data_IF_398455491648
#
_entry.id   IF_398455491648
#
_cell.length_a   1.000
_cell.length_b   1.000
_cell.length_c   1.000
_cell.angle_alpha   90.00
_cell.angle_beta   90.00
_cell.angle_gamma   90.00
#
_symmetry.space_group_name_H-M   'P 1'
#
loop_
_entity.id
_entity.type
_entity.pdbx_description
1 polymer ?
#
# COMPACT_ATOMS: atom_id res chain seq x y z
N UNK A 1 4.83 -1.98 -27.88
CA UNK A 1 4.54 -3.16 -26.71
C UNK A 1 4.28 -3.15 -25.37
N UNK A 2 3.18 -3.32 -25.27
CA UNK A 2 2.58 -3.37 -23.76
C UNK A 2 2.98 -4.51 -23.16
N UNK A 3 3.26 -4.33 -21.58
CA UNK A 3 3.56 -5.44 -20.93
C UNK A 3 2.73 -5.60 -19.54
N UNK A 4 1.94 -6.96 -19.53
CA UNK A 4 1.28 -7.65 -19.05
C UNK A 4 2.08 -6.96 -17.40
N UNK A 5 3.11 -7.79 -16.74
CA UNK A 5 4.20 -7.81 -15.57
C UNK A 5 5.33 -7.02 -15.78
N UNK A 6 5.83 -5.91 -15.09
CA UNK A 6 7.17 -5.52 -14.68
C UNK A 6 7.32 -6.19 -13.36
N UNK A 7 8.51 -6.85 -13.17
CA UNK A 7 8.80 -7.16 -11.92
C UNK A 7 10.68 -6.60 -11.95
N UNK A 8 10.30 -5.54 -10.85
CA UNK A 8 11.76 -5.20 -10.36
C UNK A 8 12.42 -5.54 -8.83
N UNK A 9 13.45 -6.36 -9.04
CA UNK A 9 14.17 -7.07 -7.75
C UNK A 9 15.59 -5.55 -7.28
N UNK A 10 15.42 -5.85 -6.25
CA UNK A 10 16.41 -5.01 -5.47
C UNK A 10 16.11 -3.39 -6.56
N UNK A 11 15.00 -2.45 -5.99
CA UNK A 11 14.47 -1.76 -6.78
C UNK A 11 15.23 0.01 -6.30
N UNK A 12 15.85 -0.10 -5.20
CA UNK A 12 16.89 0.72 -4.79
C UNK A 12 18.30 1.05 -5.73
N UNK A 13 19.14 0.06 -6.40
CA UNK A 13 19.65 0.21 -7.27
C UNK A 13 19.32 0.74 -8.38
N UNK A 14 17.76 0.86 -9.20
CA UNK A 14 17.02 1.96 -9.94
C UNK A 14 16.96 3.34 -9.19
N UNK A 15 16.44 2.97 -8.12
CA UNK A 15 16.12 4.84 -7.22
C UNK A 15 17.41 5.33 -7.08
N UNK A 16 18.72 5.06 -7.32
CA UNK A 16 20.01 5.92 -6.88
C UNK A 16 20.29 5.93 -8.47
N UNK A 17 20.01 5.91 -9.50
CA UNK A 17 20.55 6.02 -10.84
C UNK A 17 19.13 6.69 -11.83
N UNK A 18 19.59 8.13 -12.04
CA UNK A 18 18.80 9.09 -12.49
C UNK A 18 18.13 8.13 -14.55
N UNK A 19 18.96 7.79 -14.98
CA UNK A 19 18.79 7.39 -16.44
C UNK A 19 17.81 6.01 -16.11
N UNK A 20 18.54 5.14 -14.88
CA UNK A 20 17.87 3.95 -14.63
C UNK A 20 16.48 3.94 -14.12
N UNK A 21 16.42 4.60 -13.78
CA UNK A 21 14.91 5.12 -13.11
C UNK A 21 14.48 6.10 -14.14
N UNK A 22 14.66 7.14 -14.75
CA UNK A 22 13.57 7.52 -16.00
C UNK A 22 12.91 6.04 -17.01
N UNK A 23 14.26 5.43 -17.28
CA UNK A 23 13.83 4.10 -18.25
C UNK A 23 12.96 3.11 -17.81
N UNK A 24 12.57 3.11 -16.33
CA UNK A 24 11.64 2.40 -15.57
C UNK A 24 10.73 3.07 -15.22
N UNK A 25 10.47 4.49 -15.60
CA UNK A 25 9.22 4.97 -15.54
C UNK A 25 8.43 5.32 -16.54
N UNK A 26 9.26 5.31 -17.84
CA UNK A 26 9.00 4.95 -19.38
C UNK A 26 8.20 4.03 -19.05
N UNK A 27 8.73 2.73 -18.93
CA UNK A 27 8.47 1.37 -18.88
C UNK A 27 7.13 1.16 -17.90
N UNK A 28 6.83 1.40 -16.76
CA UNK A 28 5.90 1.09 -15.77
C UNK A 28 4.95 1.60 -16.67
N UNK A 29 4.40 3.07 -17.41
CA UNK A 29 3.79 3.58 -17.46
C UNK A 29 3.09 2.70 -18.82
N UNK A 30 3.91 1.41 -19.59
CA UNK A 30 3.53 0.96 -20.29
C UNK A 30 2.91 -0.53 -19.72
N UNK A 31 3.33 -0.94 -18.65
CA UNK A 31 2.78 -1.89 -17.75
C UNK A 31 1.50 -2.11 -17.45
N UNK A 32 0.88 -3.06 -17.34
CA UNK A 32 -0.76 -3.18 -16.41
C UNK A 32 -0.20 -3.39 -15.18
N UNK A 33 0.58 -3.86 -14.87
CA UNK A 33 0.98 -4.51 -13.55
C UNK A 33 3.08 -4.20 -13.17
N UNK A 34 2.65 -3.76 -12.13
CA UNK A 34 4.44 -3.49 -11.91
C UNK A 34 4.57 -3.76 -10.20
N UNK A 35 5.76 -4.78 -10.25
CA UNK A 35 5.51 -5.04 -8.89
C UNK A 35 7.32 -4.81 -8.20
N UNK A 36 7.60 -4.59 -6.95
CA UNK A 36 8.75 -4.01 -6.99
C UNK A 36 9.50 -4.62 -5.49
N UNK A 37 10.42 -5.72 -5.34
CA UNK A 37 11.15 -6.42 -4.60
C UNK A 37 12.26 -5.31 -3.80
N UNK A 38 12.30 -5.23 -2.58
CA UNK A 38 13.53 -4.73 -1.75
C UNK A 38 13.39 -5.03 -1.03
N UNK A 39 15.10 -5.54 -0.07
CA UNK A 39 14.93 -5.96 1.46
C UNK A 39 15.08 -4.73 2.45
N UNK A 40 15.57 -3.51 1.61
CA UNK A 40 15.76 -2.34 2.68
C UNK A 40 14.42 -1.32 2.37
N UNK A 41 13.74 -1.02 3.72
CA UNK A 41 12.70 -0.28 3.87
C UNK A 41 12.96 1.13 3.04
N UNK A 42 12.45 1.48 2.00
CA UNK A 42 12.64 3.10 1.04
C UNK A 42 11.83 4.30 1.74
N UNK A 43 11.25 4.01 3.14
CA UNK A 43 10.68 4.87 3.90
C UNK A 43 11.44 5.88 4.48
N UNK A 44 12.48 5.80 4.96
CA UNK A 44 13.29 6.93 5.46
C UNK A 44 13.48 8.35 4.95
N UNK A 45 13.24 8.23 3.46
CA UNK A 45 13.65 9.48 2.81
C UNK A 45 12.26 9.81 1.84
N UNK A 46 11.82 10.95 2.31
CA UNK A 46 10.30 10.80 1.18
C UNK A 46 10.70 11.12 -0.25
N UNK A 47 11.80 11.87 -0.95
CA UNK A 47 12.13 11.57 -2.09
C UNK A 47 12.37 10.27 -2.84
N UNK A 48 13.02 9.37 -2.35
CA UNK A 48 12.60 7.88 -2.76
C UNK A 48 11.60 6.90 -2.89
N UNK A 49 10.68 7.29 -1.55
CA UNK A 49 8.95 6.73 -0.83
C UNK A 49 8.66 7.34 -2.46
N UNK A 50 8.64 8.20 -2.77
CA UNK A 50 7.71 9.68 -4.12
C UNK A 50 8.45 8.89 -5.64
N UNK A 51 9.96 8.54 -5.49
CA UNK A 51 10.00 7.85 -6.79
C UNK A 51 9.87 6.30 -6.95
N UNK A 52 9.25 5.43 -5.95
CA UNK A 52 8.50 4.42 -5.72
C UNK A 52 7.83 4.16 -6.07
N UNK A 53 6.56 5.20 -5.38
CA UNK A 53 5.39 5.30 -5.78
C UNK A 53 5.26 5.90 -7.08
N UNK A 54 5.91 6.29 -8.03
CA UNK A 54 5.77 7.33 -9.08
C UNK A 54 5.77 5.42 -9.93
N UNK A 55 7.06 4.82 -9.61
CA UNK A 55 6.90 3.44 -11.11
C UNK A 55 5.70 2.68 -10.48
N UNK A 56 5.14 2.77 -9.40
CA UNK A 56 3.91 1.47 -8.97
C UNK A 56 2.81 2.50 -9.64
N UNK A 57 2.50 3.50 -9.12
CA UNK A 57 1.20 4.06 -9.98
C UNK A 57 1.94 5.73 -10.85
N UNK A 58 2.46 5.64 -11.87
CA UNK A 58 3.07 6.70 -12.69
C UNK A 58 1.83 7.54 -12.99
N UNK A 59 0.74 7.06 -13.45
CA UNK A 59 -0.80 8.37 -13.16
C UNK A 59 -0.69 8.93 -12.23
N UNK A 60 -0.52 8.77 -11.08
CA UNK A 60 -1.19 9.27 -10.08
C UNK A 60 0.04 10.29 -9.21
N UNK A 61 1.65 9.92 -9.31
CA UNK A 61 2.78 10.21 -8.65
C UNK A 61 3.67 10.66 -8.97
N UNK A 62 4.19 10.99 -10.52
CA UNK A 62 5.52 10.64 -11.60
C UNK A 62 5.30 12.38 -11.62
N UNK A 63 3.96 13.28 -11.65
CA UNK A 63 3.82 14.64 -12.32
C UNK A 63 3.25 15.59 -10.64
N UNK A 64 3.34 14.73 -9.60
CA UNK A 64 3.42 15.40 -8.41
C UNK A 64 4.65 16.01 -7.92
N UNK A 65 4.49 17.21 -7.52
CA UNK A 65 5.62 18.24 -7.12
C UNK A 65 5.94 17.22 -5.57
N UNK A 66 7.17 17.50 -4.95
CA UNK A 66 7.65 16.81 -3.96
C UNK A 66 7.21 17.68 -2.45
N UNK A 67 6.76 19.22 -2.61
CA UNK A 67 5.95 19.62 -1.66
C UNK A 67 4.68 19.49 -1.79
N UNK A 68 3.30 19.00 -3.16
CA UNK A 68 2.51 18.28 -2.42
C UNK A 68 2.44 16.71 -2.25
N UNK A 69 3.64 15.94 -2.17
CA UNK A 69 3.73 14.67 -1.82
C UNK A 69 3.94 14.66 -0.40
N UNK A 70 4.70 15.77 -0.14
CA UNK A 70 5.19 15.51 1.70
C UNK A 70 3.84 16.06 2.20
N UNK A 71 3.17 17.26 1.68
CA UNK A 71 1.60 17.40 2.38
C UNK A 71 0.86 16.21 2.20
N UNK A 72 0.54 15.54 1.22
CA UNK A 72 -0.40 13.76 1.47
C UNK A 72 0.26 13.02 2.28
N UNK A 73 1.65 12.81 2.18
CA UNK A 73 1.94 11.78 3.13
C UNK A 73 2.21 12.65 4.63
N UNK A 74 1.86 13.75 5.13
CA UNK A 74 1.18 14.54 6.26
C UNK A 74 -0.22 13.70 6.09
N UNK A 75 -0.44 14.23 5.41
CA UNK A 75 -2.49 14.22 5.92
C UNK A 75 -2.50 12.82 5.89
N UNK A 76 -1.74 12.02 5.09
CA UNK A 76 -2.45 10.37 5.55
C UNK A 76 -2.05 9.82 6.73
N UNK A 77 -0.78 10.81 7.52
CA UNK A 77 -0.53 10.37 8.72
C UNK A 77 -1.37 10.32 9.86
N UNK A 78 -2.67 11.52 9.34
CA UNK A 78 -3.46 12.10 10.29
C UNK A 78 -4.81 11.20 9.82
N UNK A 79 -5.18 11.25 9.16
CA UNK A 79 -6.37 10.53 8.47
C UNK A 79 -6.08 9.01 8.69
N UNK A 80 -5.15 8.27 8.50
CA UNK A 80 -4.63 6.84 8.81
C UNK A 80 -5.89 6.11 9.62
N UNK A 81 -5.51 6.36 11.04
CA UNK A 81 -6.27 5.66 12.13
C UNK A 81 -7.92 5.92 11.92
N UNK A 82 -8.41 7.24 11.28
CA UNK A 82 -9.70 7.33 10.92
C UNK A 82 -10.06 6.38 9.72
N UNK A 83 -9.61 6.73 9.04
CA UNK A 83 -9.57 5.51 7.58
C UNK A 83 -10.37 4.03 7.62
N UNK A 84 -9.09 3.63 9.19
CA UNK A 84 -9.20 2.01 9.77
C UNK A 84 -10.80 2.20 10.57
N UNK A 85 -10.98 2.98 10.98
CA UNK A 85 -12.24 3.25 12.06
C UNK A 85 -13.64 3.07 11.18
N UNK A 86 -13.00 3.87 9.85
CA UNK A 86 -13.87 4.21 9.00
C UNK A 86 -14.43 2.64 8.48
N UNK A 87 -13.58 1.52 8.26
CA UNK A 87 -13.69 0.46 7.51
C UNK A 87 -14.46 -0.39 8.72
N UNK A 88 -13.90 -0.34 9.99
CA UNK A 88 -14.59 -1.63 11.12
C UNK A 88 -16.03 -0.89 11.05
N UNK A 89 -16.56 0.36 10.94
CA UNK A 89 -17.73 1.01 11.40
C UNK A 89 -18.54 0.46 10.08
N UNK A 90 -18.19 0.58 8.95
CA UNK A 90 -19.06 -0.19 7.88
C UNK A 90 -19.30 -1.67 8.11
N UNK A 91 -18.27 -2.56 8.49
CA UNK A 91 -18.40 -3.60 8.54
C UNK A 91 -19.42 -4.45 9.62
N UNK A 92 -19.41 -3.35 11.00
CA UNK A 92 -20.42 -3.71 12.09
C UNK A 92 -21.51 -2.82 11.27
N UNK A 93 -21.78 -1.90 10.91
CA UNK A 93 -23.26 -1.74 10.42
C UNK A 93 -23.77 -2.50 9.44
N UNK A 94 -23.03 -3.26 9.03
CA UNK A 94 -23.42 -4.51 7.65
C UNK A 94 -23.74 -5.38 8.03
N UNK A 95 -23.30 -5.79 9.76
CA UNK A 95 -23.33 -6.74 10.19
C UNK A 95 -24.76 -6.97 10.86
N UNK A 96 -24.94 -5.42 11.86
CA UNK A 96 -25.93 -4.74 12.52
C UNK A 96 -27.48 -4.90 11.56
N UNK A 97 -27.03 -4.96 10.00
CA UNK A 97 -28.37 -4.49 8.99
C UNK A 97 -28.65 -6.12 9.02
N UNK A 98 -27.62 -7.04 8.54
CA UNK A 98 -28.28 -8.46 8.19
C UNK A 98 -28.68 -8.95 9.32
N UNK A 99 -28.19 -8.80 10.71
CA UNK A 99 -29.15 -9.38 11.61
C UNK A 99 -29.95 -8.96 12.54
N UNK A 100 -30.80 -7.74 11.71
CA UNK A 100 -31.81 -7.07 12.29
C UNK A 100 -32.85 -7.60 11.42
N UNK A 101 -34.03 -8.07 12.05
CA UNK A 101 -35.52 -8.05 11.16
C UNK A 101 -36.14 -6.84 10.71
N UNK A 102 -34.99 -5.86 11.29
CA UNK A 102 -35.87 -4.08 10.65
C UNK A 102 -34.85 -3.72 10.66
N UNK A 103 -34.39 -3.25 9.24
CA UNK A 103 -33.33 -2.31 8.83
C UNK A 103 -33.41 -0.73 9.81
N UNK A 104 -34.65 -0.37 10.88
CA UNK A 104 -34.70 0.69 11.17
C UNK A 104 -34.65 0.93 12.85
N UNK A 105 -33.70 -0.05 13.14
CA UNK A 105 -33.28 -0.16 14.65
C UNK A 105 -32.70 1.12 15.38
N UNK A 106 -32.77 0.84 16.67
CA UNK A 106 -31.95 1.86 17.64
C UNK A 106 -30.46 1.69 17.35
N UNK A 107 -29.92 0.55 17.40
CA UNK A 107 -28.96 -0.16 16.99
C UNK A 107 -27.83 0.20 15.68
N UNK A 108 -28.67 0.01 14.42
CA UNK A 108 -28.56 0.26 13.12
C UNK A 108 -28.16 1.38 12.83
N UNK A 109 -29.50 2.45 13.37
CA UNK A 109 -29.21 3.78 13.78
C UNK A 109 -27.87 4.21 14.30
N UNK A 110 -27.68 3.62 15.58
CA UNK A 110 -25.90 4.01 15.87
C UNK A 110 -25.06 3.93 15.52
N UNK A 111 -25.21 2.79 14.52
CA UNK A 111 -23.73 2.39 13.80
C UNK A 111 -23.46 2.98 12.51
N UNK A 112 -24.56 3.79 11.85
CA UNK A 112 -25.06 4.72 10.86
C UNK A 112 -24.43 6.11 11.16
N UNK A 113 -24.77 6.22 12.71
CA UNK A 113 -24.29 7.92 12.83
C UNK A 113 -22.54 7.54 13.26
N UNK A 114 -22.55 6.35 13.93
CA UNK A 114 -20.74 6.60 14.23
C UNK A 114 -20.21 6.74 13.03
N UNK A 115 -20.50 6.03 11.93
CA UNK A 115 -19.70 5.91 10.95
C UNK A 115 -19.32 6.89 9.95
N UNK A 116 -20.93 7.67 10.02
CA UNK A 116 -20.87 9.06 9.17
C UNK A 116 -20.14 10.15 9.68
N UNK A 117 -20.25 9.91 11.25
CA UNK A 117 -19.36 11.11 12.11
C UNK A 117 -17.80 11.02 11.70
N UNK A 118 -17.50 9.46 11.58
CA UNK A 118 -16.04 9.42 11.33
C UNK A 118 -15.36 10.04 10.05
N UNK A 119 -16.57 9.76 9.13
CA UNK A 119 -16.83 9.92 7.68
C UNK A 119 -16.18 11.76 7.61
N UNK A 120 -17.26 12.47 7.77
CA UNK A 120 -17.10 13.96 8.57
C UNK A 120 -16.05 14.46 8.98
N UNK A 121 -15.50 13.74 9.96
CA UNK A 121 -14.53 14.32 10.54
C UNK A 121 -12.82 13.60 9.37
N UNK A 122 -13.28 13.44 8.79
CA UNK A 122 -11.84 12.60 7.43
C UNK A 122 -12.60 13.87 6.68
N UNK A 123 -13.49 14.25 6.34
CA UNK A 123 -14.11 15.03 5.47
C UNK A 123 -13.38 16.66 5.65
N UNK A 124 -13.41 16.57 6.77
CA UNK A 124 -13.04 17.99 7.18
C UNK A 124 -11.70 18.19 7.45
N UNK A 125 -10.48 17.08 8.00
CA UNK A 125 -9.51 16.72 7.81
C UNK A 125 -8.93 17.44 6.02
N UNK A 126 -9.58 16.48 5.64
CA UNK A 126 -9.09 16.29 3.91
C UNK A 126 -9.41 17.44 3.00
N UNK A 127 -10.34 18.21 3.42
CA UNK A 127 -11.21 19.14 2.55
C UNK A 127 -11.71 18.54 1.37
N UNK A 128 -12.02 17.31 0.90
CA UNK A 128 -12.13 16.79 -0.34
C UNK A 128 -13.53 16.81 -0.40
N UNK A 129 -13.76 17.67 -1.26
CA UNK A 129 -15.33 17.99 -1.61
C UNK A 129 -16.30 17.03 -2.57
N UNK A 130 -15.98 15.68 -2.59
CA UNK A 130 -16.12 14.50 -3.01
C UNK A 130 -16.64 13.80 -1.84
N UNK A 131 -16.01 13.92 -0.81
CA UNK A 131 -16.54 13.66 0.47
C UNK A 131 -17.58 14.02 0.73
N UNK A 132 -17.57 15.35 0.99
CA UNK A 132 -18.20 16.67 1.52
C UNK A 132 -19.69 16.06 0.93
N UNK A 133 -19.59 16.47 -0.54
CA UNK A 133 -20.72 16.62 -0.94
C UNK A 133 -21.50 15.29 -0.95
N UNK A 134 -20.88 13.90 -0.85
CA UNK A 134 -21.30 12.72 -0.90
C UNK A 134 -22.01 12.42 0.73
N UNK A 135 -21.65 12.93 1.70
CA UNK A 135 -22.10 13.21 2.80
C UNK A 135 -23.40 14.12 3.37
N UNK A 136 -23.48 15.19 2.48
CA UNK A 136 -24.78 15.67 2.17
C UNK A 136 -25.60 15.14 1.43
N UNK A 137 -25.72 13.90 0.88
CA UNK A 137 -26.64 12.58 0.30
C UNK A 137 -27.14 11.58 1.31
N UNK A 138 -25.98 11.98 1.72
CA UNK A 138 -26.57 9.85 3.30
C UNK A 138 -27.99 10.69 3.97
N UNK A 139 -28.69 9.31 3.92
CA UNK A 139 -30.14 9.86 4.22
C UNK A 139 -30.24 8.31 5.21
N UNK A 140 -30.16 8.21 6.32
CA UNK A 140 -30.82 7.25 7.41
C UNK A 140 -31.60 6.46 6.60
N UNK A 141 -33.01 7.31 6.34
CA UNK A 141 -34.23 6.93 5.90
C UNK A 141 -34.59 6.36 4.61
N UNK A 142 -33.64 6.10 3.60
CA UNK A 142 -33.27 5.90 2.59
C UNK A 142 -33.16 4.60 2.04
N UNK A 143 -33.65 3.76 2.70
CA UNK A 143 -33.24 2.05 2.22
C UNK A 143 -31.66 1.91 1.74
N UNK A 144 -31.72 0.64 1.19
CA UNK A 144 -29.98 -0.17 0.66
C UNK A 144 -29.54 0.99 -0.52
N UNK A 145 -29.54 2.15 -0.63
CA UNK A 145 -29.15 3.20 -1.39
C UNK A 145 -28.05 3.95 -0.33
N UNK A 146 -27.98 4.00 0.96
CA UNK A 146 -27.38 4.87 1.86
C UNK A 146 -26.11 3.49 2.19
N UNK A 147 -25.86 2.37 2.17
CA UNK A 147 -25.29 1.51 2.17
C UNK A 147 -24.23 1.09 1.30
N UNK A 148 -24.59 1.58 -0.17
CA UNK A 148 -24.29 1.78 -1.27
C UNK A 148 -23.18 2.82 -1.17
N UNK A 149 -23.73 3.81 -1.61
CA UNK A 149 -23.22 5.00 -1.14
C UNK A 149 -21.91 4.92 0.41
N UNK A 150 -22.23 4.46 1.24
CA UNK A 150 -21.02 4.42 2.12
C UNK A 150 -20.19 3.68 1.93
N UNK A 151 -20.19 2.55 1.09
CA UNK A 151 -18.69 1.48 0.62
C UNK A 151 -18.72 2.50 -0.55
N UNK A 152 -19.17 2.55 -1.29
CA UNK A 152 -18.19 3.83 -2.58
C UNK A 152 -17.66 4.93 -1.82
N UNK A 153 -17.97 5.51 -0.47
CA UNK A 153 -16.90 6.41 -0.09
C UNK A 153 -15.91 5.80 0.42
N UNK A 154 -16.06 5.17 1.32
CA UNK A 154 -15.41 4.14 2.22
C UNK A 154 -14.30 3.87 1.30
N UNK A 155 -14.66 2.87 -0.32
CA UNK A 155 -13.73 2.59 -0.61
C UNK A 155 -12.58 3.80 -1.60
N UNK A 156 -13.67 4.92 -1.75
CA UNK A 156 -12.91 6.15 -2.74
C UNK A 156 -11.58 6.84 -2.01
N UNK A 157 -12.05 6.50 -0.32
CA UNK A 157 -11.35 6.91 0.60
C UNK A 157 -9.99 6.05 0.98
N UNK A 158 -10.51 4.93 0.90
CA UNK A 158 -9.12 3.82 1.19
C UNK A 158 -8.33 4.35 -0.13
N UNK A 159 -8.46 4.56 -1.55
CA UNK A 159 -8.02 4.50 -2.53
C UNK A 159 -7.63 5.42 -2.27
N UNK A 160 -7.77 7.41 -2.28
CA UNK A 160 -7.44 8.16 -2.40
C UNK A 160 -5.89 8.50 -1.43
N UNK A 161 -6.38 7.75 -0.11
CA UNK A 161 -5.66 8.50 1.31
C UNK A 161 -5.07 7.39 1.84
N UNK A 162 -5.35 5.82 1.25
CA UNK A 162 -4.22 4.73 1.78
C UNK A 162 -3.32 4.14 0.50
N UNK A 163 -2.35 5.26 0.99
CA UNK A 163 -0.59 4.95 0.33
C UNK A 163 -0.06 3.46 0.70
N UNK A 164 0.07 3.15 1.79
CA UNK A 164 0.49 1.64 2.25
C UNK A 164 -0.35 0.48 1.69
N UNK A 165 -0.92 0.76 0.69
CA UNK A 165 -2.05 -0.49 0.26
C UNK A 165 -1.11 -1.46 -0.90
N UNK A 166 -0.07 -0.41 -1.38
CA UNK A 166 0.76 -0.62 -2.33
C UNK A 166 1.98 -1.34 -1.98
N UNK A 167 2.20 -1.54 -0.65
CA UNK A 167 3.75 -1.29 0.29
C UNK A 167 3.49 -2.87 0.88
N UNK A 168 3.19 -4.30 0.61
CA UNK A 168 3.21 -4.94 1.50
C UNK A 168 5.07 -5.45 2.10
N UNK A 169 4.78 -5.29 3.52
CA UNK A 169 5.98 -5.94 4.38
C UNK A 169 6.08 -6.79 5.10
N UNK A 170 6.88 -8.04 4.63
CA UNK A 170 7.12 -9.18 5.52
C UNK A 170 7.66 -8.50 6.83
N UNK A 171 7.42 -8.58 7.92
CA UNK A 171 7.98 -8.24 9.20
C UNK A 171 8.46 -9.67 9.53
N UNK A 172 9.85 -9.88 9.81
CA UNK A 172 10.06 -11.51 10.42
C UNK A 172 9.59 -11.05 11.99
N UNK A 173 8.59 -11.91 12.38
CA UNK A 173 8.52 -12.37 13.62
C UNK A 173 9.83 -12.42 14.78
N UNK A 174 9.94 -12.08 15.80
CA UNK A 174 11.00 -12.35 17.14
C UNK A 174 11.40 -13.94 16.58
N UNK A 175 10.03 -14.86 17.06
CA UNK A 175 10.08 -15.84 16.38
C UNK A 175 10.60 -16.57 15.42
N UNK A 176 10.17 -16.12 14.86
CA UNK A 176 10.88 -16.97 13.35
C UNK A 176 12.67 -16.51 13.29
N UNK A 177 13.17 -16.51 13.92
CA UNK A 177 14.38 -15.89 13.76
C UNK A 177 15.34 -17.46 15.14
N UNK A 178 14.64 -18.18 15.78
CA UNK A 178 15.30 -19.49 16.77
C UNK A 178 15.21 -20.30 15.59
N UNK A 179 15.02 -21.05 14.67
CA UNK A 179 14.58 -22.22 13.71
C UNK A 179 16.04 -22.29 12.96
N UNK A 180 16.46 -21.36 12.68
CA UNK A 180 18.18 -21.97 11.98
C UNK A 180 19.00 -22.70 12.84
N UNK A 181 19.18 -23.36 12.34
CA UNK A 181 19.65 -24.51 12.73
C UNK A 181 20.57 -24.73 11.72
N UNK A 182 22.12 -24.02 11.87
CA UNK A 182 23.30 -23.73 11.27
C UNK A 182 23.52 -25.62 11.21
N UNK A 183 23.84 -25.94 10.27
CA UNK A 183 24.08 -27.87 9.51
C UNK A 183 25.84 -27.50 9.01
N UNK A 184 26.89 -27.54 9.75
CA UNK A 184 27.83 -28.18 9.42
C UNK A 184 27.92 -29.06 8.35
N UNK A 185 27.86 -29.21 6.85
CA UNK A 185 28.14 -30.28 6.21
C UNK A 185 29.94 -30.61 6.06
N UNK A 186 30.10 -31.32 6.37
CA UNK A 186 31.49 -31.22 6.34
C UNK A 186 31.73 -32.30 5.20
N UNK A 187 32.52 -32.12 3.93
CA UNK A 187 32.59 -32.87 2.75
C UNK A 187 34.03 -33.12 2.24
N UNK A 188 34.66 -34.60 1.81
CA UNK A 188 35.79 -34.30 1.39
C UNK A 188 35.95 -33.97 0.12
N UNK A 189 36.90 -32.99 0.13
CA UNK A 189 37.20 -32.04 -1.32
C UNK A 189 38.28 -32.84 -2.05
N UNK A 190 37.94 -33.38 -3.34
CA UNK A 190 39.20 -33.57 -4.69
C UNK A 190 39.50 -32.57 -4.90
N UNK A 191 40.82 -32.74 -5.18
CA UNK A 191 41.86 -31.64 -5.65
C UNK A 191 41.18 -31.34 -7.12
N UNK A 192 40.32 -31.22 -8.03
CA UNK A 192 39.75 -30.65 -8.71
C UNK A 192 38.51 -30.13 -8.90
N UNK A 193 37.68 -30.41 -7.28
CA UNK A 193 36.52 -29.57 -6.52
C UNK A 193 37.42 -28.54 -6.33
N UNK A 194 38.79 -27.99 -5.30
CA UNK A 194 39.43 -27.19 -5.16
C UNK A 194 39.55 -25.75 -6.28
N UNK A 195 40.28 -26.46 -7.22
CA UNK A 195 40.48 -25.49 -8.38
C UNK A 195 39.18 -24.97 -9.13
N UNK A 196 37.88 -25.67 -8.81
CA UNK A 196 36.54 -25.28 -8.97
C UNK A 196 36.43 -24.15 -8.72
N UNK A 197 36.27 -24.40 -7.26
CA UNK A 197 35.76 -23.50 -6.20
C UNK A 197 36.63 -22.02 -6.18
N UNK A 198 37.88 -22.13 -6.35
CA UNK A 198 38.98 -21.12 -6.26
C UNK A 198 38.92 -20.33 -7.49
N UNK A 199 38.03 -21.03 -8.70
CA UNK A 199 37.61 -20.47 -9.84
C UNK A 199 36.66 -19.39 -10.21
N UNK A 200 35.49 -20.50 -9.18
CA UNK A 200 34.69 -18.96 -8.93
C UNK A 200 34.54 -18.02 -8.13
N UNK A 201 35.29 -17.99 -7.08
CA UNK A 201 35.82 -17.04 -6.12
C UNK A 201 36.91 -16.03 -6.64
N UNK A 202 37.72 -16.53 -7.74
CA UNK A 202 38.37 -15.20 -8.60
C UNK A 202 37.32 -14.56 -10.03
N UNK A 203 36.33 -15.66 -10.25
CA UNK A 203 35.75 -14.42 -10.95
C UNK A 203 34.31 -13.74 -10.45
N UNK A 204 34.19 -14.41 -8.93
CA UNK A 204 33.23 -13.05 -8.01
C UNK A 204 33.62 -12.06 -7.78
N UNK A 205 35.48 -12.02 -7.79
CA UNK A 205 35.85 -11.11 -7.15
C UNK A 205 36.45 -9.76 -7.89
N UNK A 206 35.93 -10.64 -9.71
CA UNK A 206 36.43 -9.33 -10.31
C UNK A 206 34.92 -8.57 -10.95
N UNK A 207 33.66 -8.73 -10.51
CA UNK A 207 32.68 -8.18 -10.51
C UNK A 207 32.24 -7.19 -9.56
#
# INVERSE_FOLDING_TARGET
DKYDFIIIDEVHSVLGNDCRYETMLKLSRTANNVIMLSATPVQSRSEEYHKLLSLIQPERYSDMGEEEFTGLLELQNKIVRKVHSAIEYLEDYKEVIRDSDNEHNEDTREAFDELVDTLEDIAGKTKDKMIEEDIEKLNYEADNFSLINLERMVAYICEAYQIEKCVIRNRKKPEDTNNRVLKEISYEMDSDFNNTEFRIYSLLSEW
#
